data_IF_198702983976
#
_entry.id   IF_198702983976
#
_cell.length_a   1.000
_cell.length_b   1.000
_cell.length_c   1.000
_cell.angle_alpha   90.00
_cell.angle_beta   90.00
_cell.angle_gamma   90.00
#
_symmetry.space_group_name_H-M   'P 1'
#
loop_
_entity.id
_entity.type
_entity.pdbx_description
1 polymer ?
#
# COMPACT_ATOMS: atom_id res chain seq x y z
N UNK A 1 -32.91 30.07 5.16
CA UNK A 1 -31.64 29.72 5.78
C UNK A 1 -30.97 28.65 6.39
N UNK A 2 -32.01 27.62 7.34
CA UNK A 2 -31.29 26.35 7.39
C UNK A 2 -30.59 25.28 6.43
N UNK A 3 -30.86 25.66 5.20
CA UNK A 3 -30.42 24.42 4.02
C UNK A 3 -28.77 25.16 3.45
N UNK A 4 -28.48 26.15 4.15
CA UNK A 4 -27.24 26.72 4.04
C UNK A 4 -25.92 26.48 5.63
N UNK A 5 -26.37 26.42 6.37
CA UNK A 5 -25.58 26.52 7.61
C UNK A 5 -25.01 24.83 7.33
N UNK A 6 -25.10 23.90 6.82
CA UNK A 6 -24.14 22.56 6.20
C UNK A 6 -23.48 23.11 5.18
N UNK A 7 -23.32 23.92 4.68
CA UNK A 7 -22.25 23.72 3.69
C UNK A 7 -21.59 25.16 3.97
N UNK A 8 -22.45 26.06 4.85
CA UNK A 8 -21.15 26.25 5.75
C UNK A 8 -20.24 26.30 6.78
N UNK A 9 -20.79 25.30 7.23
CA UNK A 9 -19.82 24.36 8.38
C UNK A 9 -18.67 23.45 7.47
N UNK A 10 -19.41 23.22 6.54
CA UNK A 10 -18.53 22.24 5.54
C UNK A 10 -17.50 22.92 4.82
N UNK A 11 -17.65 24.08 4.66
CA UNK A 11 -16.71 24.98 3.53
C UNK A 11 -15.17 24.96 4.21
N UNK A 12 -15.19 25.14 5.50
CA UNK A 12 -13.59 25.05 5.88
C UNK A 12 -12.89 23.79 5.97
N UNK A 13 -13.90 22.83 6.02
CA UNK A 13 -12.96 21.13 5.87
C UNK A 13 -13.17 20.87 4.20
N UNK A 14 -14.16 21.47 3.61
CA UNK A 14 -13.71 21.28 1.47
C UNK A 14 -12.99 22.54 1.60
N UNK A 15 -12.25 23.67 1.87
CA UNK A 15 -11.68 24.49 1.26
C UNK A 15 -10.25 23.88 1.68
N UNK A 16 -9.73 23.40 3.00
CA UNK A 16 -8.41 22.47 3.12
C UNK A 16 -8.45 21.28 2.01
N UNK A 17 -9.40 20.84 1.82
CA UNK A 17 -9.55 19.62 0.99
C UNK A 17 -9.18 20.01 -0.48
N UNK A 18 -9.78 21.04 -0.79
CA UNK A 18 -9.40 21.61 -2.37
C UNK A 18 -8.22 22.15 -2.30
N UNK A 19 -8.14 22.92 -1.23
CA UNK A 19 -6.45 23.86 -1.74
C UNK A 19 -5.14 22.67 -1.54
N UNK A 20 -5.47 21.68 -0.42
CA UNK A 20 -4.31 20.54 -0.37
C UNK A 20 -4.54 19.92 -1.36
N UNK A 21 -5.45 19.30 -1.38
CA UNK A 21 -5.24 18.10 -2.50
C UNK A 21 -5.36 17.91 -3.58
N UNK A 22 -6.21 18.90 -4.05
CA UNK A 22 -6.41 19.43 -5.40
C UNK A 22 -5.37 21.09 -6.13
N UNK A 23 -4.75 21.10 -5.08
CA UNK A 23 -4.24 22.27 -5.28
C UNK A 23 -2.39 21.58 -5.46
N UNK A 24 -2.05 20.74 -4.49
CA UNK A 24 -1.30 19.69 -4.73
C UNK A 24 -1.16 18.88 -6.17
N UNK A 25 -2.18 18.61 -6.28
CA UNK A 25 -2.20 16.95 -7.50
C UNK A 25 -2.50 18.18 -8.49
N UNK A 26 -2.88 19.40 -8.91
CA UNK A 26 -2.75 20.21 -10.10
C UNK A 26 -1.00 20.98 -9.84
N UNK A 27 -0.35 21.01 -9.30
CA UNK A 27 0.97 21.74 -9.29
C UNK A 27 2.04 20.17 -9.85
N UNK A 28 1.43 19.14 -9.06
CA UNK A 28 2.06 17.87 -9.74
C UNK A 28 1.90 17.58 -11.48
N UNK A 29 0.25 18.14 -11.56
CA UNK A 29 0.41 17.42 -13.07
C UNK A 29 0.53 18.97 -14.24
N UNK A 30 0.96 19.61 -13.48
CA UNK A 30 2.09 20.52 -14.21
C UNK A 30 3.40 19.99 -14.40
N UNK A 31 3.94 19.58 -12.85
CA UNK A 31 5.36 19.34 -13.46
C UNK A 31 5.66 18.08 -14.15
N UNK A 32 4.29 17.26 -14.31
CA UNK A 32 4.49 16.48 -15.35
C UNK A 32 4.75 16.33 -16.75
N UNK A 33 3.85 17.33 -17.20
CA UNK A 33 4.14 18.24 -18.09
C UNK A 33 5.47 18.78 -18.49
N UNK A 34 6.31 18.89 -17.44
CA UNK A 34 7.78 19.61 -17.74
C UNK A 34 7.75 21.01 -17.44
N UNK A 35 6.48 21.43 -17.07
CA UNK A 35 6.01 22.85 -16.82
C UNK A 35 6.76 23.09 -15.33
N UNK A 36 8.01 23.67 -15.51
CA UNK A 36 8.81 23.69 -14.11
C UNK A 36 9.46 25.30 -14.34
N UNK A 37 9.22 26.26 -14.24
CA UNK A 37 8.93 27.75 -14.42
C UNK A 37 10.16 27.70 -13.56
N UNK A 38 10.46 27.43 -12.41
CA UNK A 38 11.44 27.35 -11.73
C UNK A 38 13.21 27.58 -11.79
N UNK A 39 13.09 26.28 -13.16
CA UNK A 39 14.59 26.01 -14.24
C UNK A 39 14.23 26.33 -15.66
N UNK A 40 13.69 27.35 -15.54
CA UNK A 40 13.16 28.17 -17.20
C UNK A 40 12.65 26.81 -18.52
N UNK A 41 11.87 26.05 -17.98
CA UNK A 41 11.12 24.88 -18.55
C UNK A 41 9.85 25.49 -18.36
N UNK A 42 9.15 26.33 -19.73
CA UNK A 42 8.10 26.71 -20.00
C UNK A 42 7.31 26.18 -21.06
N UNK A 43 8.02 24.98 -22.00
CA UNK A 43 7.23 24.72 -22.82
C UNK A 43 6.81 23.18 -22.01
N UNK A 44 5.31 22.98 -22.42
CA UNK A 44 4.71 21.10 -21.75
C UNK A 44 5.58 20.63 -23.11
N UNK A 45 5.94 19.42 -22.22
CA UNK A 45 6.54 18.15 -23.30
C UNK A 45 5.95 17.21 -22.76
N UNK A 46 5.94 16.50 -23.82
CA UNK A 46 5.50 14.73 -23.51
C UNK A 46 6.60 13.58 -23.51
N UNK A 47 7.54 14.50 -23.58
CA UNK A 47 9.14 13.61 -23.58
C UNK A 47 9.50 12.82 -22.46
N UNK A 48 9.27 13.21 -21.55
CA UNK A 48 9.44 12.82 -19.83
C UNK A 48 8.23 11.32 -20.01
N UNK A 49 7.48 11.38 -20.36
CA UNK A 49 6.73 10.23 -20.44
C UNK A 49 7.01 9.08 -21.78
N UNK A 50 7.68 9.85 -22.62
CA UNK A 50 8.10 9.13 -23.81
C UNK A 50 9.68 8.43 -22.84
N UNK A 51 10.44 8.62 -22.77
CA UNK A 51 11.33 8.51 -21.68
C UNK A 51 11.56 7.32 -20.97
N UNK A 52 10.24 7.44 -20.08
CA UNK A 52 10.15 6.61 -18.89
C UNK A 52 9.51 5.20 -19.09
N UNK A 53 8.44 4.88 -20.69
CA UNK A 53 7.95 4.50 -21.54
C UNK A 53 9.14 3.66 -22.35
N UNK A 54 9.77 4.28 -22.44
CA UNK A 54 11.21 3.10 -23.18
C UNK A 54 12.21 2.66 -22.75
N UNK A 55 12.35 2.91 -21.34
CA UNK A 55 13.55 2.60 -20.34
C UNK A 55 13.07 1.20 -19.99
N UNK A 56 13.54 0.12 -20.19
CA UNK A 56 13.22 -1.58 -20.23
C UNK A 56 13.14 -1.39 -18.47
N UNK A 57 14.11 -1.02 -18.04
CA UNK A 57 14.13 -0.60 -16.55
C UNK A 57 13.02 -0.57 -15.55
N UNK A 58 12.52 0.22 -16.02
CA UNK A 58 10.92 1.03 -15.62
C UNK A 58 9.71 -0.33 -16.03
N UNK A 59 9.88 -0.14 -17.53
CA UNK A 59 8.86 -1.58 -17.80
C UNK A 59 8.91 -2.76 -16.68
N UNK A 60 10.29 -3.40 -16.73
CA UNK A 60 10.20 -4.36 -15.52
C UNK A 60 9.88 -4.41 -14.24
N UNK A 61 10.11 -3.30 -13.85
CA UNK A 61 9.67 -2.88 -12.44
C UNK A 61 8.11 -2.27 -12.25
N UNK A 62 7.47 -1.92 -13.34
CA UNK A 62 6.23 -1.51 -13.15
C UNK A 62 5.60 -3.48 -13.70
N UNK A 63 6.11 -3.47 -14.33
CA UNK A 63 5.23 -5.28 -14.48
C UNK A 63 5.41 -6.12 -13.63
N UNK A 64 6.92 -6.26 -12.53
CA UNK A 64 6.69 -6.63 -10.93
C UNK A 64 6.08 -6.21 -10.24
N UNK A 65 5.65 -4.69 -10.10
CA UNK A 65 4.31 -3.89 -9.29
C UNK A 65 3.64 -4.47 -9.43
N UNK A 66 2.68 -4.64 -10.68
CA UNK A 66 1.67 -5.52 -11.18
C UNK A 66 1.37 -6.75 -11.06
N UNK A 67 2.73 -7.33 -11.13
CA UNK A 67 2.43 -9.21 -10.41
C UNK A 67 2.16 -9.24 -9.54
N UNK A 68 3.08 -8.58 -8.21
CA UNK A 68 3.01 -8.85 -6.47
C UNK A 68 1.80 -8.27 -6.29
N UNK A 69 1.12 -7.08 -7.31
CA UNK A 69 -0.01 -6.22 -6.89
C UNK A 69 -1.52 -7.33 -7.14
N UNK A 70 -1.50 -7.83 -8.54
CA UNK A 70 -2.38 -8.59 -8.78
C UNK A 70 -2.27 -10.23 -8.20
N UNK A 71 -1.06 -10.67 -7.63
CA UNK A 71 -0.87 -11.89 -6.74
C UNK A 71 -1.31 -11.79 -5.48
N UNK A 72 -0.91 -10.68 -4.82
CA UNK A 72 -1.34 -10.60 -3.61
C UNK A 72 -2.48 -10.43 -3.37
N UNK A 73 -3.32 -9.30 -4.80
CA UNK A 73 -4.61 -9.82 -4.00
C UNK A 73 -5.79 -10.41 -4.06
N UNK A 74 -5.15 -11.47 -5.39
CA UNK A 74 -5.81 -12.46 -5.42
C UNK A 74 -6.34 -13.32 -4.46
N UNK A 75 -4.74 -13.27 -4.13
CA UNK A 75 -4.93 -14.12 -2.61
C UNK A 75 -5.71 -13.62 -1.67
N UNK A 76 -5.37 -13.11 -1.30
CA UNK A 76 -5.86 -11.90 -0.07
C UNK A 76 -7.79 -12.07 -0.09
N UNK A 77 -8.00 -12.01 -1.66
CA UNK A 77 -9.22 -11.69 -1.67
C UNK A 77 -9.58 -13.67 -1.88
N UNK A 78 -9.10 -14.47 -2.28
CA UNK A 78 -9.24 -15.61 -2.05
C UNK A 78 -9.71 -15.87 -0.25
N UNK A 79 -8.69 -15.82 0.03
CA UNK A 79 -8.47 -15.84 1.69
C UNK A 79 -9.67 -15.31 2.16
N UNK A 80 -9.80 -14.33 2.32
CA UNK A 80 -10.95 -12.88 3.15
C UNK A 80 -12.80 -13.95 2.35
N UNK A 81 -12.41 -14.03 1.14
CA UNK A 81 -13.68 -14.59 1.07
C UNK A 81 -13.83 -15.95 1.49
N UNK A 82 -13.29 -17.00 1.79
CA UNK A 82 -13.34 -18.10 2.38
C UNK A 82 -13.53 -18.18 3.51
N UNK A 83 -12.73 -17.21 4.45
CA UNK A 83 -12.75 -16.48 6.07
C UNK A 83 -13.98 -15.94 6.09
N UNK A 84 -14.67 -15.26 5.64
CA UNK A 84 -16.10 -14.46 5.47
C UNK A 84 -17.20 -15.68 5.64
N UNK A 85 -16.96 -16.60 4.31
CA UNK A 85 -18.12 -17.42 4.72
C UNK A 85 -18.07 -18.53 5.82
N UNK A 86 -16.76 -18.93 6.32
CA UNK A 86 -16.53 -19.29 7.42
C UNK A 86 -17.26 -19.10 8.74
N UNK A 87 -17.14 -17.57 8.68
CA UNK A 87 -17.06 -16.73 9.89
C UNK A 87 -18.68 -16.50 9.76
N UNK A 88 -19.85 -16.89 8.66
CA UNK A 88 -20.85 -16.65 9.08
C UNK A 88 -21.65 -17.98 9.46
N UNK A 89 -20.64 -18.89 9.65
CA UNK A 89 -21.05 -20.21 10.29
C UNK A 89 -20.74 -19.73 11.93
N UNK A 90 -21.97 -19.71 12.69
CA UNK A 90 -21.22 -19.64 14.14
C UNK A 90 -20.50 -20.48 15.06
N UNK A 91 -18.98 -20.56 14.71
CA UNK A 91 -18.50 -21.24 15.53
C UNK A 91 -17.28 -21.07 16.80
N UNK A 92 -16.74 -21.73 17.73
CA UNK A 92 -16.81 -20.90 19.32
C UNK A 92 -15.13 -20.33 18.11
N UNK A 93 -14.41 -20.42 17.87
CA UNK A 93 -13.46 -19.57 17.31
C UNK A 93 -13.64 -17.98 16.55
N UNK A 94 -15.11 -17.76 16.60
CA UNK A 94 -14.75 -16.72 15.47
C UNK A 94 -14.72 -15.20 16.07
N UNK A 95 -14.67 -15.24 17.52
CA UNK A 95 -14.18 -14.13 17.97
C UNK A 95 -12.79 -13.74 18.08
N UNK A 96 -11.92 -15.14 18.28
CA UNK A 96 -10.22 -15.11 17.48
C UNK A 96 -10.05 -14.71 16.21
N UNK A 97 -10.67 -15.25 15.01
CA UNK A 97 -10.58 -15.03 14.03
C UNK A 97 -10.42 -13.45 13.87
N UNK A 98 -11.87 -13.30 14.16
CA UNK A 98 -11.77 -11.32 13.76
C UNK A 98 -10.93 -10.51 14.83
N UNK A 99 -10.32 -10.98 15.72
CA UNK A 99 -9.80 -10.30 16.58
C UNK A 99 -8.20 -10.08 16.04
N UNK A 100 -7.81 -11.29 15.09
CA UNK A 100 -6.54 -11.29 14.31
C UNK A 100 -6.76 -11.02 12.94
N UNK A 101 -8.00 -10.46 12.33
CA UNK A 101 -8.22 -9.89 11.24
C UNK A 101 -8.50 -8.25 11.88
N UNK A 102 -8.31 -7.56 12.83
CA UNK A 102 -8.34 -6.45 13.05
C UNK A 102 -6.99 -6.02 13.62
N UNK A 103 -6.29 -7.05 14.28
CA UNK A 103 -4.62 -6.74 14.90
C UNK A 103 -3.97 -6.28 13.78
N UNK A 104 -4.28 -6.13 12.37
CA UNK A 104 -3.19 -5.78 11.39
C UNK A 104 -3.30 -4.21 11.43
N UNK A 105 -4.73 -4.19 11.40
CA UNK A 105 -5.26 -2.20 11.64
C UNK A 105 -4.15 -1.40 12.56
N UNK A 106 -3.93 -2.02 13.66
CA UNK A 106 -3.07 -0.98 14.73
C UNK A 106 -1.42 -1.16 14.40
N UNK A 107 -0.65 -2.20 13.68
CA UNK A 107 0.57 -2.56 13.20
C UNK A 107 0.91 -1.38 12.36
N UNK A 108 1.70 -0.98 13.17
CA UNK A 108 2.41 -0.03 11.91
C UNK A 108 3.38 -0.54 10.80
N UNK A 109 3.48 -0.40 9.65
CA UNK A 109 3.62 -0.98 8.10
C UNK A 109 5.26 -1.01 8.32
N UNK A 110 6.31 -0.20 9.32
CA UNK A 110 7.67 -0.50 9.43
C UNK A 110 7.70 -1.51 10.20
N UNK A 111 6.87 -1.63 11.16
CA UNK A 111 7.09 -2.85 12.22
C UNK A 111 6.91 -4.05 11.81
N UNK A 112 5.88 -4.33 11.07
CA UNK A 112 5.42 -5.32 9.84
C UNK A 112 6.68 -5.93 9.28
N UNK A 113 7.21 -4.97 8.61
CA UNK A 113 8.22 -5.44 7.85
C UNK A 113 9.31 -5.77 8.58
N UNK A 114 10.07 -4.73 9.59
CA UNK A 114 11.42 -5.36 10.30
C UNK A 114 10.68 -6.75 10.78
N UNK A 115 9.74 -6.95 11.54
CA UNK A 115 9.07 -7.84 12.11
C UNK A 115 9.43 -9.67 10.89
N UNK A 116 8.62 -9.11 9.82
CA UNK A 116 9.09 -10.24 8.56
C UNK A 116 10.80 -10.16 8.55
N UNK A 117 11.32 -9.51 8.41
CA UNK A 117 12.78 -9.06 8.13
C UNK A 117 13.53 -10.18 9.06
N UNK A 118 13.38 -9.72 10.87
CA UNK A 118 13.78 -11.02 12.21
C UNK A 118 12.93 -12.07 12.26
N UNK A 119 11.89 -12.15 11.24
CA UNK A 119 11.16 -13.77 10.88
C UNK A 119 12.48 -14.45 10.17
N UNK A 120 12.82 -14.08 9.20
CA UNK A 120 13.20 -14.61 7.88
C UNK A 120 15.25 -14.53 8.17
N UNK A 121 15.53 -13.64 8.65
CA UNK A 121 16.82 -13.39 9.05
C UNK A 121 17.67 -15.59 9.33
N UNK A 122 19.00 -15.00 9.33
CA UNK A 122 19.46 -16.55 9.25
C UNK A 122 19.36 -17.07 11.21
N UNK A 123 19.59 -15.48 12.14
CA UNK A 123 19.46 -16.00 13.39
C UNK A 123 17.94 -15.54 13.77
N UNK A 124 17.24 -16.00 13.16
CA UNK A 124 15.20 -15.61 13.20
C UNK A 124 15.00 -16.99 13.64
N UNK A 125 13.53 -16.26 14.24
CA UNK A 125 12.73 -17.72 14.90
C UNK A 125 12.78 -18.73 13.62
N UNK A 126 12.02 -18.40 12.16
CA UNK A 126 11.98 -19.70 11.56
C UNK A 126 13.48 -20.51 10.72
N UNK A 127 14.53 -19.63 11.29
CA UNK A 127 15.87 -20.57 11.07
C UNK A 127 16.15 -21.91 12.47
N UNK A 128 15.70 -21.15 13.84
CA UNK A 128 15.74 -21.99 14.53
C UNK A 128 14.95 -23.01 14.96
N UNK A 129 13.76 -22.74 14.54
CA UNK A 129 12.40 -23.68 14.67
C UNK A 129 12.64 -24.68 13.66
N UNK A 130 13.48 -24.46 12.26
CA UNK A 130 13.61 -25.15 11.19
C UNK A 130 15.08 -25.98 11.16
N UNK A 131 15.75 -25.68 12.39
CA UNK A 131 16.97 -26.29 13.39
C UNK A 131 16.31 -27.45 13.72
N UNK A 132 15.32 -26.82 15.21
CA UNK A 132 15.10 -27.75 15.62
C UNK A 132 14.31 -29.00 15.41
N UNK A 133 13.64 -28.87 13.99
CA UNK A 133 12.98 -29.94 13.37
C UNK A 133 13.84 -30.75 12.55
N UNK A 134 15.60 -30.64 12.96
CA UNK A 134 16.36 -31.25 12.01
C UNK A 134 16.00 -31.15 10.42
N UNK A 135 15.52 -29.80 9.79
CA UNK A 135 15.47 -29.72 8.42
C UNK A 135 16.97 -28.92 8.10
N UNK A 136 18.03 -28.10 9.08
CA UNK A 136 19.35 -27.84 8.67
C UNK A 136 20.11 -27.86 10.06
N UNK A 137 21.02 -28.47 9.38
CA UNK A 137 22.50 -28.40 10.06
C UNK A 137 22.94 -27.46 11.09
N UNK A 138 22.63 -26.50 11.22
CA UNK A 138 23.24 -25.27 11.85
C UNK A 138 22.10 -24.22 12.13
N UNK A 139 22.03 -23.33 13.09
CA UNK A 139 21.25 -22.02 12.46
C UNK A 139 22.86 -21.07 12.96
N UNK A 140 23.21 -20.61 11.42
CA UNK A 140 24.30 -19.50 11.45
C UNK A 140 23.89 -18.34 11.76
#
# INVERSE_FOLDING_TARGET
MERLRPYLMLSPALLIIVLFFLGGLGVGLMRSFNYMPIIGLTEPNLDAYVGILTDRTFLRSLGLTLYIAIASTAISMTLAIASGLLLRRSFRGKQVMTFLFQLNLPIPHIVGAIGILFLFTQGGFLARAAHAIHLIEQPA
#
